data_IF_029340017337
#
_entry.id   IF_029340017337
#
_cell.length_a   1.000
_cell.length_b   1.000
_cell.length_c   1.000
_cell.angle_alpha   90.00
_cell.angle_beta   90.00
_cell.angle_gamma   90.00
#
_symmetry.space_group_name_H-M   'P 1'
#
loop_
_entity.id
_entity.type
_entity.pdbx_description
1 polymer ?
#
# COMPACT_ATOMS: atom_id res chain seq x y z
N UNK A 1 -29.86 3.79 -8.41
CA UNK A 1 -29.32 5.28 -7.92
C UNK A 1 -28.03 4.95 -7.02
N UNK A 2 -26.71 5.46 -6.81
CA UNK A 2 -25.80 5.24 -5.92
C UNK A 2 -26.49 5.30 -4.61
N UNK A 3 -26.19 4.40 -3.83
CA UNK A 3 -26.58 4.31 -2.90
C UNK A 3 -25.33 4.21 -1.93
N UNK A 4 -25.15 5.78 -1.38
CA UNK A 4 -23.69 5.51 -0.47
C UNK A 4 -24.15 4.94 1.16
N UNK A 5 -23.39 3.79 1.12
CA UNK A 5 -24.05 3.63 2.96
C UNK A 5 -23.45 4.05 4.04
N UNK A 6 -22.38 4.35 3.62
CA UNK A 6 -21.37 4.56 4.71
C UNK A 6 -20.22 6.04 4.78
N UNK A 7 -20.45 7.85 4.48
CA UNK A 7 -20.14 8.63 4.40
C UNK A 7 -18.66 8.70 4.64
N UNK A 8 -18.10 8.24 5.85
CA UNK A 8 -17.00 7.84 5.91
C UNK A 8 -16.32 7.25 6.59
N UNK A 9 -15.63 5.72 5.87
CA UNK A 9 -15.33 4.47 6.89
C UNK A 9 -13.81 4.87 7.35
N UNK A 10 -13.02 5.66 7.70
CA UNK A 10 -12.09 6.27 8.34
C UNK A 10 -12.81 6.67 9.54
N UNK A 11 -13.91 7.03 10.11
CA UNK A 11 -14.71 7.65 10.85
C UNK A 11 -14.01 9.25 11.42
N UNK A 12 -12.95 9.86 10.49
CA UNK A 12 -13.15 11.01 10.54
C UNK A 12 -11.12 11.44 10.53
N UNK A 13 -10.51 10.17 10.57
CA UNK A 13 -9.43 9.70 10.81
C UNK A 13 -8.30 10.40 9.50
N UNK A 14 -8.84 10.11 8.40
CA UNK A 14 -7.99 10.34 7.10
C UNK A 14 -8.34 12.35 6.82
N UNK A 15 -7.41 12.65 5.54
CA UNK A 15 -8.14 13.80 5.43
C UNK A 15 -9.18 14.25 5.00
N UNK A 16 -9.60 13.56 4.10
CA UNK A 16 -10.45 13.32 3.03
C UNK A 16 -11.70 12.25 4.02
N UNK A 17 -12.89 12.00 3.76
CA UNK A 17 -14.08 11.38 3.93
C UNK A 17 -14.32 10.13 2.78
N UNK A 18 -13.65 8.97 3.43
CA UNK A 18 -13.63 7.57 2.48
C UNK A 18 -14.66 6.88 2.25
N UNK A 19 -15.64 6.97 1.45
CA UNK A 19 -16.99 6.59 1.48
C UNK A 19 -16.93 5.63 1.06
N UNK A 20 -18.57 4.27 1.45
CA UNK A 20 -18.30 3.22 0.76
C UNK A 20 -19.88 3.49 0.10
N UNK A 21 -19.79 2.84 -1.08
CA UNK A 21 -20.92 2.98 -2.31
C UNK A 21 -21.10 1.54 -2.79
N UNK A 22 -22.69 1.11 -2.53
CA UNK A 22 -22.86 -0.16 -2.86
C UNK A 22 -24.27 -0.04 -4.58
N UNK A 23 -24.03 -0.38 -5.30
CA UNK A 23 -24.92 -0.14 -6.32
C UNK A 23 -25.22 -2.19 -6.81
N UNK A 24 -24.71 -3.14 -6.45
CA UNK A 24 -24.92 -4.01 -6.66
C UNK A 24 -25.69 -5.00 -6.01
N UNK A 25 -25.87 -5.18 -4.76
CA UNK A 25 -26.60 -6.06 -3.83
C UNK A 25 -27.15 -5.62 -2.67
N UNK A 26 -27.96 -5.87 -1.89
CA UNK A 26 -28.73 -5.25 -0.84
C UNK A 26 -27.58 -5.33 0.46
N UNK A 27 -26.39 -5.73 0.51
CA UNK A 27 -25.83 -5.72 1.33
C UNK A 27 -25.46 -4.42 1.77
N UNK A 28 -26.09 -4.42 3.34
CA UNK A 28 -25.61 -2.95 4.27
C UNK A 28 -24.58 -2.53 5.06
N UNK A 29 -23.99 -3.60 5.16
CA UNK A 29 -23.14 -4.14 6.66
C UNK A 29 -21.72 -4.11 5.74
N UNK A 30 -20.18 -3.60 5.99
CA UNK A 30 -19.11 -3.48 5.99
C UNK A 30 -18.61 -5.05 6.64
N UNK A 31 -17.48 -5.04 6.24
CA UNK A 31 -17.13 -6.10 6.94
C UNK A 31 -16.56 -5.26 8.45
N UNK A 32 -16.20 -5.84 9.37
CA UNK A 32 -15.93 -5.30 10.91
C UNK A 32 -14.11 -5.62 10.63
N UNK A 33 -13.62 -4.33 10.99
CA UNK A 33 -12.39 -3.99 10.88
C UNK A 33 -12.06 -2.77 11.80
N UNK A 34 -11.04 -2.50 12.13
CA UNK A 34 -10.67 -0.99 13.25
C UNK A 34 -9.84 -0.31 12.22
N UNK A 35 -10.66 0.84 11.49
CA UNK A 35 -9.74 1.67 11.04
C UNK A 35 -8.58 2.65 11.11
N UNK A 36 -6.85 1.95 10.81
CA UNK A 36 -5.83 2.96 11.15
C UNK A 36 -5.42 3.67 10.38
N UNK A 37 -4.37 4.97 10.76
CA UNK A 37 -4.04 5.87 9.84
C UNK A 37 -2.01 5.62 10.06
N UNK A 38 -2.06 4.78 11.25
CA UNK A 38 -0.45 4.40 11.50
C UNK A 38 -0.24 2.70 11.39
N UNK A 39 1.17 2.05 11.03
CA UNK A 39 1.18 0.89 11.65
C UNK A 39 1.29 0.12 12.82
N UNK A 40 0.56 -0.98 12.84
CA UNK A 40 0.52 -1.61 14.21
C UNK A 40 2.39 -2.32 14.14
N UNK A 41 3.01 -1.44 14.85
CA UNK A 41 4.25 -2.52 15.36
C UNK A 41 4.02 -3.30 16.56
N UNK A 42 4.46 -4.99 16.86
CA UNK A 42 4.50 -5.70 18.06
C UNK A 42 5.52 -5.29 18.73
N UNK A 43 5.42 -5.80 19.94
CA UNK A 43 6.04 -5.37 20.96
C UNK A 43 7.59 -5.86 21.15
N UNK A 44 7.95 -6.61 20.63
CA UNK A 44 9.57 -6.91 19.88
C UNK A 44 9.98 -5.93 18.85
N UNK A 45 9.74 -5.27 17.97
CA UNK A 45 9.90 -4.30 17.48
C UNK A 45 10.41 -2.86 17.96
N UNK A 46 11.83 -3.01 17.82
CA UNK A 46 12.68 -1.88 18.58
C UNK A 46 12.86 -0.96 17.34
N UNK A 47 12.09 0.49 17.33
CA UNK A 47 12.50 1.21 16.11
C UNK A 47 13.89 1.59 16.43
N UNK A 48 15.19 1.67 15.14
CA UNK A 48 15.62 2.06 15.69
C UNK A 48 15.95 3.33 14.48
N UNK A 49 16.50 4.80 15.18
CA UNK A 49 15.98 5.98 14.30
C UNK A 49 16.72 6.21 13.30
N UNK A 50 16.41 6.67 12.39
CA UNK A 50 17.26 6.86 10.79
C UNK A 50 18.17 7.92 11.28
N UNK A 51 19.12 8.46 10.35
CA UNK A 51 19.90 9.27 10.03
C UNK A 51 19.60 10.29 9.26
N UNK A 52 19.06 11.40 9.20
CA UNK A 52 18.57 12.25 8.77
C UNK A 52 19.63 13.09 8.23
N UNK A 53 19.27 14.11 7.22
CA UNK A 53 20.01 15.22 6.54
C UNK A 53 19.52 16.65 7.61
N UNK A 54 20.95 17.50 7.19
CA UNK A 54 20.97 18.85 7.64
C UNK A 54 20.57 20.10 6.36
N UNK A 55 20.04 18.99 5.23
CA UNK A 55 19.23 20.03 4.36
C UNK A 55 18.86 21.53 5.42
N UNK A 56 18.83 22.25 5.05
CA UNK A 56 17.71 23.63 5.21
C UNK A 56 16.12 24.08 4.42
N UNK A 57 16.85 23.86 3.23
CA UNK A 57 16.25 24.84 1.96
C UNK A 57 15.79 24.15 1.09
N UNK A 58 15.42 22.44 1.55
CA UNK A 58 14.72 21.24 0.69
C UNK A 58 16.06 20.81 0.34
N UNK A 59 15.95 19.15 -0.01
CA UNK A 59 16.95 18.70 -0.55
C UNK A 59 16.82 19.00 -1.62
N UNK A 60 18.12 18.65 -2.81
CA UNK A 60 18.34 18.73 -4.24
C UNK A 60 19.99 18.45 -4.68
N UNK A 61 19.49 17.49 -5.55
CA UNK A 61 20.67 17.00 -6.32
C UNK A 61 22.18 17.43 -6.22
N UNK A 62 22.23 18.83 -6.17
CA UNK A 62 23.36 19.42 -6.46
C UNK A 62 24.36 19.63 -5.05
N UNK A 63 23.47 18.85 -3.85
CA UNK A 63 24.22 18.77 -2.46
C UNK A 63 24.05 17.21 -1.88
N UNK A 64 24.98 17.26 -1.21
CA UNK A 64 25.76 16.03 -0.52
C UNK A 64 24.38 15.36 0.44
N UNK A 65 22.94 15.58 0.03
CA UNK A 65 22.65 15.12 1.03
C UNK A 65 22.52 13.72 1.16
N UNK A 66 22.43 13.21 2.71
CA UNK A 66 22.42 12.00 2.95
C UNK A 66 21.40 10.74 2.63
N UNK A 67 20.05 11.59 2.33
CA UNK A 67 18.78 10.95 1.96
C UNK A 67 18.83 10.80 0.22
N UNK A 68 19.37 11.81 -0.28
CA UNK A 68 19.64 11.74 -1.96
C UNK A 68 20.72 10.65 -2.36
N UNK A 69 21.42 10.42 -1.63
CA UNK A 69 22.45 9.08 -1.53
C UNK A 69 21.95 7.80 -1.41
N UNK A 70 21.25 7.88 -0.73
CA UNK A 70 20.34 6.27 -0.16
C UNK A 70 19.12 6.03 -1.19
N UNK A 71 18.86 7.09 -2.09
CA UNK A 71 18.38 6.95 -3.47
C UNK A 71 19.17 6.84 -4.54
N UNK A 72 21.01 6.80 -4.54
CA UNK A 72 21.30 6.68 -5.81
C UNK A 72 21.63 8.17 -6.41
N UNK A 73 22.01 9.40 -5.14
CA UNK A 73 22.21 10.62 -5.86
C UNK A 73 20.96 11.16 -6.30
N UNK A 74 19.48 10.78 -6.45
CA UNK A 74 18.94 11.42 -7.53
C UNK A 74 17.55 11.77 -6.09
N UNK A 75 16.57 12.64 -6.34
CA UNK A 75 15.28 12.88 -5.89
C UNK A 75 14.11 11.93 -6.93
N UNK A 76 13.55 10.77 -5.91
CA UNK A 76 13.10 10.01 -6.36
C UNK A 76 11.59 10.69 -6.85
N UNK A 77 11.40 11.80 -6.68
CA UNK A 77 9.69 12.50 -7.37
C UNK A 77 10.40 13.88 -8.01
N UNK A 78 9.00 13.79 -8.91
CA UNK A 78 8.68 15.09 -9.41
C UNK A 78 8.24 16.07 -8.78
N UNK A 79 8.00 17.60 -8.89
CA UNK A 79 7.53 18.74 -8.24
C UNK A 79 6.31 18.24 -8.31
N UNK A 80 5.71 17.77 -8.64
CA UNK A 80 4.07 17.26 -8.57
C UNK A 80 3.99 16.33 -7.09
N UNK A 81 5.41 15.42 -6.89
CA UNK A 81 5.03 14.50 -6.13
C UNK A 81 4.50 13.22 -6.66
N UNK A 82 5.26 12.98 -7.67
CA UNK A 82 4.99 11.66 -8.16
C UNK A 82 5.88 11.39 -8.47
N UNK A 83 6.05 9.84 -8.39
CA UNK A 83 7.62 9.07 -8.34
C UNK A 83 7.99 9.17 -10.01
N UNK A 84 9.24 9.25 -10.27
CA UNK A 84 9.57 9.02 -11.73
C UNK A 84 9.97 8.06 -11.86
N UNK A 85 10.56 6.92 -11.19
CA UNK A 85 10.42 5.73 -11.78
C UNK A 85 10.61 4.59 -10.29
N UNK A 86 10.38 3.85 -11.11
CA UNK A 86 10.27 2.14 -9.90
C UNK A 86 11.37 2.88 -9.39
N UNK A 87 11.91 2.11 -8.00
CA UNK A 87 12.88 1.71 -7.22
C UNK A 87 12.92 0.56 -6.75
N UNK A 88 14.33 -0.56 -6.65
CA UNK A 88 13.67 -1.72 -5.64
C UNK A 88 14.08 -0.91 -3.69
N UNK A 89 14.22 0.45 -3.57
CA UNK A 89 13.21 0.71 -2.02
C UNK A 89 13.51 3.07 -2.94
N UNK A 90 12.53 3.68 -2.08
CA UNK A 90 12.98 5.12 -1.86
C UNK A 90 13.41 5.21 -0.30
N UNK A 91 14.32 6.58 -0.34
CA UNK A 91 14.78 6.66 1.16
C UNK A 91 13.67 8.13 1.45
N UNK A 92 12.58 8.73 1.80
CA UNK A 92 12.23 9.55 2.17
C UNK A 92 12.71 9.96 3.01
N UNK A 93 12.76 11.70 3.19
CA UNK A 93 13.20 12.48 4.58
C UNK A 93 12.55 12.13 5.26
N UNK A 94 13.05 11.95 6.94
CA UNK A 94 12.37 11.40 7.79
C UNK A 94 12.35 12.84 8.94
N UNK A 95 11.55 11.82 10.20
CA UNK A 95 11.08 13.32 11.38
C UNK A 95 12.57 13.90 12.12
N UNK A 96 13.53 13.02 11.71
CA UNK A 96 15.20 13.78 12.05
C UNK A 96 15.84 14.29 10.68
N UNK A 97 15.01 14.48 9.74
CA UNK A 97 15.93 15.77 8.84
C UNK A 97 15.67 16.82 9.01
N UNK A 98 16.73 18.03 8.78
CA UNK A 98 15.82 19.41 8.69
C UNK A 98 15.86 20.37 8.13
N UNK A 99 15.40 19.40 6.75
CA UNK A 99 14.48 20.01 5.60
C UNK A 99 13.07 20.58 5.97
N UNK A 100 12.39 21.06 5.26
CA UNK A 100 10.83 21.64 5.63
C UNK A 100 10.14 20.72 5.25
N UNK A 101 8.87 20.54 5.54
CA UNK A 101 7.90 19.86 4.94
C UNK A 101 7.36 19.87 3.52
N UNK A 102 7.84 20.42 2.84
CA UNK A 102 7.92 20.60 1.69
C UNK A 102 8.78 20.47 0.85
N UNK A 103 9.65 19.84 1.34
CA UNK A 103 10.64 18.93 1.02
C UNK A 103 10.37 17.99 -0.51
N UNK A 104 11.23 18.39 -1.52
CA UNK A 104 10.19 17.21 -2.53
C UNK A 104 10.73 15.57 -1.99
N UNK A 105 11.48 15.59 -1.05
CA UNK A 105 11.73 14.57 -0.69
C UNK A 105 11.22 13.30 0.37
N UNK A 106 10.05 14.39 0.48
CA UNK A 106 8.63 13.89 0.98
C UNK A 106 6.97 13.97 0.90
N UNK A 107 7.00 12.80 0.27
CA UNK A 107 5.68 12.66 -0.42
C UNK A 107 4.87 11.13 0.04
N UNK A 108 4.90 10.56 0.12
CA UNK A 108 3.96 8.96 0.61
C UNK A 108 3.99 9.55 2.42
N UNK A 109 4.60 10.09 3.29
CA UNK A 109 4.08 10.56 4.08
C UNK A 109 3.52 11.76 4.77
N UNK A 110 3.06 11.86 3.65
CA UNK A 110 1.72 13.53 3.80
C UNK A 110 0.93 12.53 3.98
N UNK A 111 0.29 11.46 3.67
CA UNK A 111 -1.10 10.51 3.68
C UNK A 111 -1.90 11.03 2.57
N UNK A 112 -3.32 10.61 2.36
CA UNK A 112 -4.03 10.59 1.28
C UNK A 112 -4.23 12.07 0.43
N UNK A 113 -4.12 11.63 -0.41
CA UNK A 113 -4.09 13.29 -1.37
C UNK A 113 -5.11 13.11 -2.62
N UNK A 114 -5.88 12.06 -2.57
CA UNK A 114 -7.11 12.00 -3.57
C UNK A 114 -8.48 11.37 -3.33
N UNK A 115 -9.43 11.94 -3.60
CA UNK A 115 -10.55 11.47 -2.83
C UNK A 115 -11.15 10.19 -3.25
N UNK A 116 -10.91 9.05 -2.36
CA UNK A 116 -10.78 7.68 -2.57
C UNK A 116 -12.31 7.28 -1.91
N UNK A 117 -13.19 6.76 -2.90
CA UNK A 117 -14.34 5.76 -2.19
C UNK A 117 -14.05 4.04 -2.32
N UNK A 118 -14.54 2.88 -1.28
CA UNK A 118 -14.50 1.49 -1.94
C UNK A 118 -16.17 1.98 -2.69
N UNK A 119 -16.06 0.49 -3.31
CA UNK A 119 -17.06 0.04 -3.82
C UNK A 119 -17.58 -1.44 -4.35
N UNK A 120 -19.02 -1.95 -3.95
CA UNK A 120 -18.97 -3.21 -4.09
C UNK A 120 -18.51 -3.52 -5.24
N UNK A 121 -17.91 -4.43 -5.97
CA UNK A 121 -17.84 -5.17 -7.27
C UNK A 121 -18.91 -6.33 -7.49
N UNK A 122 -19.09 -7.26 -8.76
CA UNK A 122 -19.79 -7.50 -8.91
C UNK A 122 -19.61 -9.34 -8.27
N UNK A 123 -17.86 -9.55 -8.88
CA UNK A 123 -17.69 -11.11 -8.26
C UNK A 123 -15.87 -10.84 -7.75
N UNK A 124 -15.45 -9.32 -7.37
CA UNK A 124 -14.17 -9.28 -6.35
C UNK A 124 -14.66 -8.91 -5.05
N UNK A 125 -15.76 -8.87 -4.51
CA UNK A 125 -16.09 -8.46 -2.96
C UNK A 125 -16.09 -6.60 -3.31
N UNK A 126 -15.27 -5.91 -2.31
CA UNK A 126 -15.27 -4.90 -2.26
C UNK A 126 -13.96 -4.39 -2.73
N UNK A 127 -14.19 -3.35 -3.76
CA UNK A 127 -12.81 -2.79 -4.35
C UNK A 127 -12.67 -1.09 -4.06
N UNK A 128 -11.49 -0.38 -4.80
CA UNK A 128 -10.83 0.89 -4.32
C UNK A 128 -11.19 1.54 -5.43
N UNK A 129 -11.93 2.96 -5.70
CA UNK A 129 -11.82 3.66 -6.95
C UNK A 129 -11.16 5.25 -6.27
N UNK A 130 -10.81 5.78 -7.50
CA UNK A 130 -10.71 7.56 -7.28
C UNK A 130 -11.80 8.33 -7.89
N UNK A 131 -11.98 8.97 -6.91
CA UNK A 131 -12.96 10.51 -7.64
C UNK A 131 -12.50 11.46 -8.71
N UNK A 132 -11.14 11.23 -8.39
CA UNK A 132 -9.83 11.96 -8.80
C UNK A 132 -9.36 11.79 -10.36
N UNK A 133 -8.64 12.64 -11.04
CA UNK A 133 -8.08 11.99 -12.05
C UNK A 133 -6.74 11.75 -11.05
N UNK A 134 -5.80 10.37 -11.66
CA UNK A 134 -4.45 9.95 -10.86
C UNK A 134 -3.33 10.22 -11.75
N UNK A 135 -2.76 10.91 -11.75
CA UNK A 135 -1.49 11.05 -12.79
C UNK A 135 -0.41 9.82 -12.85
N UNK A 136 0.47 9.54 -13.68
CA UNK A 136 1.16 8.52 -13.50
C UNK A 136 2.19 8.61 -12.33
N UNK A 137 2.60 8.09 -11.51
CA UNK A 137 3.05 7.94 -10.20
C UNK A 137 2.61 8.55 -9.43
N UNK A 138 1.53 9.09 -9.00
CA UNK A 138 1.13 9.58 -8.23
C UNK A 138 0.90 8.62 -7.31
N UNK A 139 1.31 9.25 -5.65
CA UNK A 139 0.67 8.46 -4.45
C UNK A 139 -0.43 8.25 -3.99
N UNK A 140 -1.03 6.97 -4.25
CA UNK A 140 -2.44 6.80 -3.61
C UNK A 140 -2.43 6.73 -2.36
N UNK A 141 -1.90 5.89 -1.52
CA UNK A 141 -2.11 5.06 -0.47
C UNK A 141 -0.96 3.79 0.20
N UNK A 142 -1.06 4.05 1.86
CA UNK A 142 -0.20 2.86 2.05
C UNK A 142 -1.27 1.97 2.12
N UNK A 143 -0.32 0.54 1.99
CA UNK A 143 -0.93 -0.48 2.86
C UNK A 143 -0.33 -1.09 4.43
N UNK A 144 -1.63 -0.34 5.04
CA UNK A 144 -1.49 -0.31 6.71
C UNK A 144 -2.29 -1.67 7.39
N UNK A 145 -1.57 -2.22 8.28
CA UNK A 145 -1.85 -3.15 8.83
C UNK A 145 -1.03 -3.51 10.47
N UNK A 146 -1.34 -4.68 10.94
CA UNK A 146 -0.33 -5.32 11.92
C UNK A 146 0.70 -5.63 11.18
N UNK A 147 2.17 -5.45 11.85
CA UNK A 147 3.41 -6.16 11.14
C UNK A 147 3.60 -7.32 11.81
N UNK A 148 3.90 -8.48 10.82
CA UNK A 148 4.40 -9.58 11.63
C UNK A 148 5.41 -10.41 10.97
N UNK A 149 6.32 -11.25 11.90
CA UNK A 149 7.36 -12.37 11.08
C UNK A 149 6.60 -13.47 10.12
N UNK A 150 6.84 -13.88 9.73
CA UNK A 150 6.26 -15.27 8.70
C UNK A 150 5.66 -16.40 9.44
N UNK A 151 6.59 -16.60 10.55
CA UNK A 151 5.62 -17.49 11.51
C UNK A 151 4.37 -17.10 12.20
N UNK A 152 3.99 -15.85 12.45
CA UNK A 152 3.34 -15.50 12.94
C UNK A 152 1.87 -14.92 12.55
N UNK A 153 2.45 -14.95 10.62
CA UNK A 153 1.25 -14.79 9.72
C UNK A 153 0.91 -16.06 9.24
N UNK A 154 1.47 -17.58 9.39
CA UNK A 154 0.96 -18.93 9.15
C UNK A 154 0.24 -19.14 9.85
N UNK A 155 0.03 -18.68 11.52
CA UNK A 155 -0.29 -18.58 12.56
C UNK A 155 -2.28 -18.00 12.22
N UNK A 156 -2.59 -16.78 11.55
CA UNK A 156 -3.38 -16.86 11.56
C UNK A 156 -4.42 -17.13 10.38
N UNK A 157 -5.23 -18.12 11.25
CA UNK A 157 -6.34 -18.51 10.78
C UNK A 157 -7.06 -18.21 9.88
N UNK A 158 -7.78 -18.23 8.68
CA UNK A 158 -8.31 -17.06 7.56
C UNK A 158 -7.67 -16.19 7.31
N UNK A 159 -6.57 -15.65 7.57
CA UNK A 159 -5.93 -14.73 7.27
C UNK A 159 -5.49 -14.35 5.90
N UNK A 160 -5.22 -14.83 5.19
CA UNK A 160 -4.66 -14.95 3.76
C UNK A 160 -5.47 -13.79 2.37
N UNK A 161 -6.70 -13.62 3.17
CA UNK A 161 -7.38 -12.40 2.25
C UNK A 161 -6.86 -11.06 2.03
N UNK A 162 -6.16 -10.92 3.65
CA UNK A 162 -5.74 -9.31 3.66
C UNK A 162 -4.65 -9.41 4.43
N UNK A 163 -3.57 -10.42 3.75
CA UNK A 163 -1.96 -10.55 3.85
C UNK A 163 -1.08 -9.73 2.99
N UNK A 164 -0.22 -8.63 3.18
CA UNK A 164 0.23 -8.44 2.38
C UNK A 164 2.13 -8.60 2.67
N UNK A 165 2.24 -10.00 2.09
CA UNK A 165 3.58 -10.46 1.82
C UNK A 165 4.82 -9.09 1.96
N UNK A 166 5.70 -8.75 2.44
CA UNK A 166 6.89 -8.27 2.09
C UNK A 166 8.07 -9.00 1.76
N UNK A 167 7.63 -10.26 1.37
CA UNK A 167 9.28 -11.30 1.40
C UNK A 167 9.15 -11.53 -0.03
N UNK A 168 8.08 -11.72 -0.55
CA UNK A 168 8.03 -12.45 -2.24
C UNK A 168 8.42 -11.59 -3.08
N UNK A 169 8.74 -10.27 -2.93
CA UNK A 169 9.64 -9.05 -3.63
C UNK A 169 10.86 -9.37 -3.45
N UNK A 170 11.54 -10.60 -2.76
CA UNK A 170 12.80 -10.44 -2.22
C UNK A 170 14.14 -11.65 -2.50
N UNK A 171 13.48 -12.71 -2.88
CA UNK A 171 14.05 -14.47 -3.00
C UNK A 171 14.82 -15.00 -2.25
N UNK A 172 14.84 -14.54 -0.57
CA UNK A 172 15.96 -15.38 0.13
C UNK A 172 15.20 -15.99 1.32
N UNK A 173 15.56 -17.12 1.65
CA UNK A 173 15.27 -17.60 3.28
C UNK A 173 15.05 -17.67 4.52
N UNK A 174 15.44 -16.74 4.88
CA UNK A 174 15.92 -15.89 6.28
C UNK A 174 15.67 -14.72 6.89
N UNK A 175 14.18 -14.82 7.94
CA UNK A 175 13.38 -13.46 8.19
C UNK A 175 12.36 -13.19 7.14
N UNK A 176 11.11 -13.59 7.06
CA UNK A 176 10.29 -12.66 6.14
C UNK A 176 9.11 -12.14 7.31
N UNK A 177 8.57 -10.83 6.26
CA UNK A 177 7.65 -10.35 7.21
C UNK A 177 6.21 -10.22 6.29
N UNK A 178 5.50 -9.49 6.81
CA UNK A 178 4.24 -9.80 5.85
C UNK A 178 3.48 -8.44 6.96
N UNK A 179 2.42 -7.43 6.47
CA UNK A 179 1.22 -7.06 6.91
C UNK A 179 0.22 -7.18 6.96
N UNK A 180 -0.72 -7.86 7.82
CA UNK A 180 -2.08 -8.26 8.14
C UNK A 180 -3.18 -6.91 8.45
N UNK A 181 -3.84 -7.18 7.48
CA UNK A 181 -5.14 -5.96 7.34
C UNK A 181 -6.22 -6.14 7.82
N UNK A 182 -5.93 -7.80 8.45
CA UNK A 182 -7.21 -8.28 8.60
C UNK A 182 -8.58 -7.96 9.94
N UNK A 183 -7.39 -7.60 11.13
CA UNK A 183 -8.38 -6.57 12.31
C UNK A 183 -8.32 -5.29 12.19
N UNK A 184 -6.74 -4.88 11.77
CA UNK A 184 -6.63 -3.37 11.96
C UNK A 184 -6.33 -3.17 10.35
N UNK A 185 -6.33 -2.21 9.92
CA UNK A 185 -6.43 -1.76 8.36
C UNK A 185 -6.87 -0.31 7.95
N UNK A 186 -6.83 0.04 6.65
CA UNK A 186 -6.59 1.40 6.24
C UNK A 186 -7.55 0.82 4.85
N UNK A 187 -7.69 1.84 4.25
CA UNK A 187 -8.36 2.23 2.14
C UNK A 187 -7.73 0.75 1.65
N UNK A 188 -5.93 0.60 1.72
CA UNK A 188 -5.32 -0.41 1.01
C UNK A 188 -6.06 -1.88 1.20
N UNK A 189 -6.42 -1.86 2.57
CA UNK A 189 -6.91 -3.54 2.10
C UNK A 189 -7.87 -4.46 1.21
N UNK A 190 -8.50 -3.05 1.07
CA UNK A 190 -9.99 -3.31 0.22
C UNK A 190 -9.31 -3.21 -1.29
N UNK A 191 -7.67 -2.89 -1.97
CA UNK A 191 -7.22 -2.57 -3.38
C UNK A 191 -7.59 -4.32 -4.05
N UNK A 192 -8.41 -4.26 -4.88
CA UNK A 192 -7.73 -5.82 -5.34
C UNK A 192 -6.58 -6.26 -6.10
N UNK A 193 -6.68 -7.45 -6.61
CA UNK A 193 -5.74 -7.85 -7.87
C UNK A 193 -6.17 -7.74 -9.54
N UNK A 194 -5.47 -7.08 -9.82
CA UNK A 194 -5.65 -7.39 -11.35
C UNK A 194 -4.03 -7.97 -11.71
N UNK A 195 -4.36 -8.30 -13.15
CA UNK A 195 -3.18 -9.12 -13.99
C UNK A 195 -2.77 -7.99 -14.99
N UNK A 196 -3.00 -6.99 -14.93
CA UNK A 196 -2.80 -5.90 -15.56
C UNK A 196 -3.43 -4.44 -14.68
N UNK A 197 -2.65 -4.21 -13.74
CA UNK A 197 -2.75 -3.40 -12.41
C UNK A 197 -2.38 -2.20 -13.08
N UNK A 198 -2.89 -0.78 -12.80
CA UNK A 198 -2.76 0.35 -12.62
C UNK A 198 -2.09 0.79 -11.45
N UNK A 199 -1.63 0.25 -10.94
CA UNK A 199 -0.95 0.70 -9.59
C UNK A 199 0.50 -1.03 -9.08
N UNK A 200 1.16 -0.06 -8.46
CA UNK A 200 2.15 -0.53 -8.31
C UNK A 200 2.67 -1.10 -6.32
N UNK A 201 3.27 -1.67 -5.81
CA UNK A 201 3.72 -1.21 -4.63
C UNK A 201 4.97 -1.09 -4.60
N UNK A 202 5.41 0.21 -3.98
CA UNK A 202 6.91 0.75 -3.55
C UNK A 202 7.62 0.50 -2.30
N UNK A 203 8.62 -0.10 -1.36
CA UNK A 203 9.23 0.26 -0.49
C UNK A 203 9.40 1.31 -0.24
N UNK A 204 9.01 1.89 0.60
CA UNK A 204 9.67 3.35 1.22
C UNK A 204 9.96 3.25 2.72
N UNK A 205 11.21 3.61 3.08
CA UNK A 205 11.92 4.06 4.28
C UNK A 205 11.72 5.60 4.32
N UNK A 206 10.82 6.48 6.01
CA UNK A 206 11.18 7.13 5.96
C UNK A 206 11.31 7.31 7.50
N UNK A 207 10.43 6.80 8.61
CA UNK A 207 10.45 6.92 9.98
C UNK A 207 11.38 6.09 11.08
N UNK A 208 12.13 5.05 10.45
CA UNK A 208 12.94 4.44 10.86
C UNK A 208 14.12 3.86 9.83
N UNK A 209 15.23 3.15 10.54
CA UNK A 209 16.48 2.11 9.56
C UNK A 209 16.30 0.88 9.27
N UNK A 210 15.40 0.18 9.80
CA UNK A 210 14.93 -0.88 9.38
C UNK A 210 14.88 -1.25 8.04
N UNK A 211 15.92 -1.28 7.57
CA UNK A 211 15.76 -2.07 6.14
C UNK A 211 14.61 -3.31 6.00
N UNK A 212 14.96 -4.21 7.02
CA UNK A 212 13.53 -5.25 6.46
C UNK A 212 12.37 -5.15 6.48
N UNK A 213 11.98 -3.44 7.03
CA UNK A 213 10.13 -3.43 7.48
C UNK A 213 9.99 -2.04 6.77
N UNK A 214 9.90 -2.00 5.46
CA UNK A 214 9.80 -1.15 4.60
C UNK A 214 8.07 -0.72 4.86
N UNK A 215 8.02 1.05 4.90
CA UNK A 215 6.40 1.17 4.57
C UNK A 215 5.81 0.42 2.74
N UNK A 216 4.44 -0.09 2.76
CA UNK A 216 4.23 -0.33 1.67
C UNK A 216 3.35 0.70 1.03
N UNK A 217 3.89 1.91 0.04
CA UNK A 217 3.26 2.52 -0.71
C UNK A 217 2.74 2.22 -1.78
N UNK A 218 1.33 2.85 -2.45
CA UNK A 218 0.98 2.43 -3.58
C UNK A 218 1.20 3.76 -4.75
N UNK A 219 1.49 3.41 -5.73
CA UNK A 219 1.77 4.75 -7.20
C UNK A 219 0.84 4.13 -8.18
N UNK A 220 0.55 4.56 -8.40
CA UNK A 220 -0.30 4.77 -9.90
C UNK A 220 1.18 4.56 -11.20
N UNK A 221 0.81 3.37 -12.21
CA UNK A 221 1.51 3.29 -13.17
C UNK A 221 1.15 4.07 -14.19
N UNK A 222 0.16 4.51 -14.42
CA UNK A 222 -0.33 4.85 -15.84
C UNK A 222 -1.01 6.22 -14.28
N UNK A 223 -2.00 7.02 -16.24
CA UNK A 223 -3.01 8.30 -15.84
C UNK A 223 -4.41 6.99 -15.58
N UNK A 224 -5.05 7.03 -13.92
CA UNK A 224 -5.95 6.47 -13.89
C UNK A 224 -7.09 7.44 -13.88
N UNK A 225 -8.36 7.03 -14.69
CA UNK A 225 -9.46 7.99 -14.96
C UNK A 225 -10.49 8.14 -13.37
N UNK A 226 -11.11 8.79 -13.18
CA UNK A 226 -11.91 8.89 -12.22
C UNK A 226 -13.08 7.78 -12.37
N UNK A 227 -13.00 7.37 -10.97
CA UNK A 227 -14.25 5.80 -11.35
C UNK A 227 -13.78 4.83 -11.78
N UNK A 228 -12.14 4.12 -12.21
CA UNK A 228 -11.63 3.55 -12.27
C UNK A 228 -10.92 2.54 -11.27
N UNK A 229 -11.34 1.37 -11.19
CA UNK A 229 -11.07 0.15 -10.21
C UNK A 229 -9.76 0.72 -10.10
N UNK A 230 -8.75 0.56 -8.66
CA UNK A 230 -7.62 0.57 -8.26
C UNK A 230 -7.15 -1.08 -8.05
N UNK A 231 -5.86 -1.39 -8.73
CA UNK A 231 -5.86 -2.14 -8.62
C UNK A 231 -3.78 -2.55 -8.68
N UNK A 232 -3.66 -3.96 -7.99
CA UNK A 232 -2.28 -4.15 -8.06
C UNK A 232 -2.40 -5.56 -7.94
N UNK A 233 -1.04 -6.33 -8.80
CA UNK A 233 -0.72 -7.87 -8.68
C UNK A 233 -0.10 -7.90 -7.15
N UNK A 234 -1.06 -9.69 -6.75
CA UNK A 234 -1.04 -9.93 -5.76
C UNK A 234 0.63 -10.66 -5.75
N UNK A 235 1.20 -11.03 -6.42
CA UNK A 235 2.07 -11.87 -6.67
C UNK A 235 1.94 -12.82 -5.99
N UNK A 236 0.90 -13.83 -5.99
CA UNK A 236 0.68 -15.05 -5.36
C UNK A 236 1.34 -15.94 -6.44
N UNK A 237 2.31 -16.94 -5.81
CA UNK A 237 2.75 -18.00 -6.90
C UNK A 237 1.73 -18.78 -6.96
N UNK A 238 1.10 -19.77 -8.12
CA UNK A 238 0.17 -20.77 -8.37
C UNK A 238 1.16 -21.68 -8.05
N UNK A 239 0.03 -22.26 -6.89
CA UNK A 239 0.78 -23.78 -6.64
C UNK A 239 1.64 -23.52 -4.99
N UNK A 240 1.71 -22.32 -4.91
CA UNK A 240 2.36 -21.74 -3.13
C UNK A 240 1.61 -21.64 -2.14
N UNK A 241 0.23 -21.56 -2.33
CA UNK A 241 -0.81 -21.20 -1.26
C UNK A 241 -1.27 -22.47 -0.98
N UNK A 242 -0.85 -22.82 0.32
CA UNK A 242 -1.42 -24.37 0.70
C UNK A 242 -2.56 -23.65 2.18
N UNK A 243 -3.63 -24.48 2.08
CA UNK A 243 -3.86 -24.81 3.71
C UNK A 243 -3.52 -25.35 4.95
N UNK A 244 -4.10 -24.57 5.97
CA UNK A 244 -3.52 -25.35 7.54
C UNK A 244 -2.88 -27.19 7.24
N UNK A 245 -3.42 -27.63 6.60
CA UNK A 245 -3.43 -29.19 6.23
C UNK A 245 -2.15 -29.55 5.29
N UNK A 246 -1.93 -28.41 4.31
CA UNK A 246 -0.94 -28.26 3.31
C UNK A 246 -0.99 -28.45 1.91
N UNK A 247 -2.35 -28.66 1.71
CA UNK A 247 -3.23 -28.36 0.68
C UNK A 247 -2.92 -27.72 -0.31
N UNK A 248 -2.67 -27.64 -1.42
CA UNK A 248 -2.22 -26.41 -2.71
C UNK A 248 -3.90 -25.71 -2.52
N UNK A 249 -4.35 -24.93 -1.84
CA UNK A 249 -5.34 -23.58 -2.61
C UNK A 249 -5.52 -23.32 -4.04
N UNK A 250 -6.44 -22.95 -4.16
CA UNK A 250 -6.40 -22.33 -5.77
C UNK A 250 -7.83 -21.49 -5.42
N UNK A 251 -7.69 -20.15 -6.64
CA UNK A 251 -8.58 -19.27 -6.35
C UNK A 251 -8.83 -18.85 -8.12
N UNK A 252 -10.04 -19.04 -8.93
CA UNK A 252 -9.99 -17.93 -9.94
C UNK A 252 -9.75 -16.71 -9.96
N UNK A 253 -9.48 -15.82 -10.80
CA UNK A 253 -8.85 -14.90 -11.06
C UNK A 253 -10.01 -13.89 -11.92
N UNK A 254 -10.90 -12.69 -11.05
CA UNK A 254 -12.06 -12.28 -12.34
C UNK A 254 -12.06 -10.89 -12.08
N UNK A 255 -9.58 -10.56 -12.74
CA UNK A 255 -10.04 -9.57 -12.86
C UNK A 255 -10.42 -8.32 -14.13
N UNK A 256 -10.80 -9.31 -15.34
CA UNK A 256 -11.51 -9.09 -16.15
C UNK A 256 -10.51 -8.46 -17.65
N UNK A 257 -8.85 -8.72 -17.23
CA UNK A 257 -8.20 -8.06 -17.87
C UNK A 257 -8.04 -9.45 -19.56
N UNK A 258 -7.84 -9.03 -20.49
CA UNK A 258 -7.39 -9.72 -21.59
C UNK A 258 -6.09 -11.22 -21.48
N UNK A 259 -4.79 -10.33 -20.51
CA UNK A 259 -4.19 -11.01 -20.36
C UNK A 259 -4.42 -11.59 -18.77
N UNK A 260 -5.42 -12.20 -18.48
CA UNK A 260 -5.85 -12.87 -16.97
C UNK A 260 -4.97 -13.98 -16.93
N UNK A 261 -4.25 -13.95 -16.33
CA UNK A 261 -3.36 -15.61 -15.45
C UNK A 261 -4.42 -16.72 -15.32
N UNK A 262 -6.38 -16.42 -15.32
CA UNK A 262 -6.77 -17.52 -14.92
C UNK A 262 -6.94 -17.53 -13.60
N UNK A 263 -5.86 -18.04 -12.53
CA UNK A 263 -5.99 -17.92 -11.18
C UNK A 263 -5.21 -16.64 -10.21
N UNK A 264 -5.91 -16.82 -9.22
CA UNK A 264 -4.96 -15.74 -8.41
C UNK A 264 -4.23 -16.01 -7.54
N UNK A 265 -4.37 -17.74 -7.17
CA UNK A 265 -3.37 -18.72 -6.73
C UNK A 265 -3.81 -20.03 -6.42
#
# INVERSE_FOLDING_TARGET
MEVCMVDDISGGKEKMPIRAVNNVDDVRLLPKFVYITRMVYPDWFKKVEPVGCDCVNGCSDSHQCPCLVKNGGEIPYNENGSILQRKRRVHECGPLCKCPPTCMNRVSQHGQRYRLEIFKTELRGWGVRSRDLIPSGGFVCEYLGEFLREKEADLRVGGDEYLFDIYNSRGGRVDGFAIDAGVYGNVGRFINHSCSPNMYAQDVLYDHADNKMPRIMFFATENISPLQELTYDYNYKLGMVCDANGNIKTKVCHCGSSDCRRRMY
#
